data_IF_895925145816
#
_entry.id   IF_895925145816
#
_cell.length_a   1.000
_cell.length_b   1.000
_cell.length_c   1.000
_cell.angle_alpha   90.00
_cell.angle_beta   90.00
_cell.angle_gamma   90.00
#
_symmetry.space_group_name_H-M   'P 1'
#
loop_
_entity.id
_entity.type
_entity.pdbx_description
1 polymer ?
#
# COMPACT_ATOMS: atom_id res chain seq x y z
N UNK A 1 -2.98 -9.48 5.69
CA UNK A 1 -3.82 -8.81 4.54
C UNK A 1 -3.94 -9.61 3.79
N UNK A 2 -5.22 -8.60 3.08
CA UNK A 2 -5.95 -9.24 1.90
C UNK A 2 -4.94 -9.99 0.82
N UNK A 3 -4.03 -9.54 0.76
CA UNK A 3 -2.65 -10.39 -0.45
C UNK A 3 -1.61 -11.33 0.18
N UNK A 4 -1.93 -11.42 1.05
CA UNK A 4 -0.88 -12.54 1.67
C UNK A 4 -1.08 -13.10 2.90
N UNK A 5 -0.83 -14.52 3.28
CA UNK A 5 -0.79 -15.26 4.24
C UNK A 5 0.19 -15.72 5.30
N UNK A 6 1.81 -14.80 4.89
CA UNK A 6 2.62 -15.01 5.28
C UNK A 6 2.90 -14.51 6.99
N UNK A 7 3.10 -15.64 7.44
CA UNK A 7 3.50 -15.72 8.96
C UNK A 7 3.93 -14.69 9.54
N UNK A 8 4.13 -13.90 10.29
CA UNK A 8 4.52 -12.71 10.48
C UNK A 8 5.72 -12.79 11.67
N UNK A 9 5.79 -14.03 12.32
CA UNK A 9 6.87 -14.39 12.93
C UNK A 9 8.38 -14.80 11.56
N UNK A 10 7.96 -15.83 10.68
CA UNK A 10 8.59 -16.24 9.64
C UNK A 10 9.34 -15.19 8.84
N UNK A 11 8.63 -13.83 8.72
CA UNK A 11 8.62 -12.79 8.19
C UNK A 11 10.19 -11.91 9.23
N UNK A 12 9.97 -11.80 10.32
CA UNK A 12 10.82 -11.53 11.16
C UNK A 12 11.89 -12.05 11.99
N UNK A 13 11.99 -13.55 11.69
CA UNK A 13 13.22 -14.59 11.20
C UNK A 13 14.07 -14.36 10.09
N UNK A 14 13.05 -14.27 9.06
CA UNK A 14 13.72 -13.58 7.77
C UNK A 14 14.41 -12.40 7.56
N UNK A 15 14.09 -11.41 8.45
CA UNK A 15 14.06 -9.95 8.78
C UNK A 15 15.67 -10.22 9.70
N UNK A 16 15.58 -11.07 10.81
CA UNK A 16 16.96 -11.27 11.59
C UNK A 16 18.16 -11.63 10.51
N UNK A 17 17.65 -13.41 9.79
CA UNK A 17 18.71 -13.84 9.62
C UNK A 17 19.40 -12.81 7.99
N UNK A 18 18.80 -11.87 7.55
CA UNK A 18 19.40 -10.85 6.73
C UNK A 18 20.40 -9.47 7.11
N UNK A 19 20.23 -9.19 9.00
CA UNK A 19 20.87 -8.41 9.63
C UNK A 19 20.21 -7.42 9.33
N UNK A 20 18.89 -7.23 9.27
CA UNK A 20 18.18 -5.48 9.68
C UNK A 20 18.15 -5.42 10.84
N UNK A 21 17.69 -3.78 11.14
CA UNK A 21 17.85 -3.43 12.48
C UNK A 21 16.17 -3.59 12.99
N UNK A 22 15.52 -3.78 12.06
CA UNK A 22 14.15 -3.22 12.11
C UNK A 22 13.01 -3.71 11.21
N UNK A 23 12.07 -4.34 11.06
CA UNK A 23 10.85 -4.43 10.33
C UNK A 23 9.14 -3.81 10.61
N UNK A 24 8.84 -3.00 9.69
CA UNK A 24 7.39 -2.68 10.23
C UNK A 24 6.26 -3.20 9.37
N UNK A 25 5.24 -3.66 9.68
CA UNK A 25 3.97 -4.37 9.36
C UNK A 25 3.08 -3.29 8.61
N UNK A 26 3.13 -3.76 7.25
CA UNK A 26 1.66 -2.50 6.76
C UNK A 26 0.94 -3.22 6.24
N UNK A 27 0.00 -3.63 7.14
CA UNK A 27 -1.27 -4.45 6.62
C UNK A 27 -2.14 -3.25 5.86
N UNK A 28 -2.90 -3.92 4.29
CA UNK A 28 -3.58 -3.25 3.59
C UNK A 28 -5.36 -2.36 4.33
N UNK A 29 -5.63 -1.85 4.23
CA UNK A 29 -6.58 -0.81 4.01
C UNK A 29 -7.14 -0.25 3.05
N UNK A 30 -7.66 -0.73 2.01
CA UNK A 30 -8.41 -0.16 1.02
C UNK A 30 -10.24 0.02 1.12
N UNK A 31 -10.49 1.10 1.32
CA UNK A 31 -12.16 1.71 1.38
C UNK A 31 -12.62 1.47 -0.16
N UNK A 32 -13.85 0.98 -0.18
CA UNK A 32 -14.45 1.19 -1.52
C UNK A 32 -13.72 0.37 -2.88
N UNK A 33 -13.22 -0.65 -2.34
CA UNK A 33 -12.85 -1.83 -3.35
C UNK A 33 -13.42 -2.50 -3.28
N UNK A 34 -13.79 -2.01 -4.96
CA UNK A 34 -15.58 -3.03 -5.38
C UNK A 34 -15.14 -4.43 -5.89
N UNK A 35 -14.21 -4.47 -6.94
CA UNK A 35 -13.97 -5.73 -7.26
C UNK A 35 -14.09 -6.81 -6.24
N UNK A 36 -13.50 -7.02 -5.26
CA UNK A 36 -13.73 -7.81 -4.35
C UNK A 36 -14.00 -7.39 -2.76
N UNK A 37 -15.31 -7.36 -2.27
CA UNK A 37 -15.82 -6.37 -1.65
C UNK A 37 -15.46 -6.93 -0.16
N UNK A 38 -14.39 -6.15 0.77
CA UNK A 38 -14.14 -7.02 2.19
C UNK A 38 -12.92 -7.40 1.91
N UNK A 39 -12.17 -8.23 1.03
CA UNK A 39 -10.58 -8.41 0.78
C UNK A 39 -9.66 -7.75 1.63
N UNK A 40 -10.20 -6.26 2.10
CA UNK A 40 -9.30 -5.27 2.11
C UNK A 40 -9.57 -4.44 3.47
N UNK A 41 -10.74 -4.81 3.45
CA UNK A 41 -10.93 -4.78 5.77
C UNK A 41 -10.48 -5.11 6.21
N UNK A 42 -9.59 -4.04 7.06
CA UNK A 42 -8.40 -3.71 8.51
C UNK A 42 -9.44 -3.99 9.26
N UNK A 43 -9.86 -5.01 10.26
CA UNK A 43 -9.37 -4.54 11.49
C UNK A 43 -8.39 -4.07 12.67
N UNK A 44 -8.32 -2.89 12.29
CA UNK A 44 -7.29 -2.19 12.86
C UNK A 44 -6.78 -2.47 14.67
N UNK A 45 -8.02 -2.41 15.26
CA UNK A 45 -8.01 -2.69 16.24
C UNK A 45 -7.20 -4.35 17.02
N UNK A 46 -7.80 -5.20 16.37
CA UNK A 46 -6.89 -6.81 16.26
C UNK A 46 -5.73 -6.16 15.61
N UNK A 47 -5.27 -6.03 14.65
CA UNK A 47 -4.29 -6.26 13.89
C UNK A 47 -3.11 -5.59 14.96
N UNK A 48 -3.27 -4.04 15.62
CA UNK A 48 -2.72 -3.54 16.24
C UNK A 48 -1.74 -4.31 17.47
N UNK A 49 -3.21 -5.09 18.27
CA UNK A 49 -2.43 -6.02 19.16
C UNK A 49 -2.44 -6.99 19.16
N UNK A 50 -2.23 -7.60 17.87
CA UNK A 50 -1.79 -8.77 17.42
C UNK A 50 -0.10 -8.50 17.36
N UNK A 51 0.42 -7.06 16.85
CA UNK A 51 1.72 -6.97 15.87
C UNK A 51 2.62 -6.22 17.38
N UNK A 52 1.29 -5.71 18.34
CA UNK A 52 2.08 -5.07 19.39
C UNK A 52 2.81 -6.07 20.51
N UNK A 53 1.75 -7.04 20.96
CA UNK A 53 1.91 -8.37 21.89
C UNK A 53 2.90 -9.36 21.15
N UNK A 54 3.20 -9.71 19.64
CA UNK A 54 4.64 -10.18 19.00
C UNK A 54 5.52 -9.17 19.18
N UNK A 55 5.64 -8.20 19.05
CA UNK A 55 6.81 -7.00 20.03
C UNK A 55 6.99 -7.44 21.15
N UNK A 56 6.48 -7.46 22.04
CA UNK A 56 6.69 -7.51 23.54
C UNK A 56 7.38 -8.92 23.52
N UNK A 57 6.58 -9.88 23.04
CA UNK A 57 6.66 -11.48 23.45
C UNK A 57 8.08 -11.56 22.90
N UNK A 58 9.17 -11.12 21.48
CA UNK A 58 9.73 -11.30 21.16
C UNK A 58 11.12 -10.78 21.82
N UNK A 59 10.70 -9.14 22.33
CA UNK A 59 11.28 -8.41 23.16
C UNK A 59 11.77 -9.39 24.81
N UNK A 60 10.85 -9.62 25.14
CA UNK A 60 11.23 -10.29 26.07
C UNK A 60 12.00 -11.88 26.22
N UNK A 61 12.09 -12.42 24.92
CA UNK A 61 12.69 -13.54 24.30
C UNK A 61 13.94 -13.00 23.95
N UNK A 62 15.06 -11.72 24.03
CA UNK A 62 16.10 -11.12 23.58
C UNK A 62 16.02 -10.94 21.97
N UNK A 63 14.80 -11.12 20.89
CA UNK A 63 15.04 -10.92 20.16
C UNK A 63 15.44 -9.53 19.93
N UNK A 64 16.35 -9.46 18.62
CA UNK A 64 17.36 -8.24 18.29
C UNK A 64 16.72 -7.13 17.64
N UNK A 65 15.86 -7.28 16.95
CA UNK A 65 15.33 -6.65 15.96
C UNK A 65 13.94 -6.04 16.82
N UNK A 66 14.09 -4.81 16.08
CA UNK A 66 12.56 -3.77 16.53
C UNK A 66 11.58 -4.05 15.59
N UNK A 67 10.75 -4.00 16.05
CA UNK A 67 9.01 -4.48 15.62
C UNK A 67 8.74 -3.22 15.01
N UNK A 68 7.95 -2.76 14.28
CA UNK A 68 7.01 -1.31 13.90
C UNK A 68 5.41 -1.80 13.78
N UNK A 69 4.46 -1.01 13.97
CA UNK A 69 3.15 -0.91 13.13
C UNK A 69 3.00 0.25 12.43
N UNK A 70 2.79 -0.37 11.38
CA UNK A 70 2.60 0.75 10.36
C UNK A 70 1.09 -0.13 9.33
N UNK A 71 0.66 0.75 8.53
CA UNK A 71 -0.72 0.68 7.48
C UNK A 71 -0.10 0.99 6.41
N UNK A 72 -0.62 0.49 4.96
CA UNK A 72 -0.89 0.88 4.16
C UNK A 72 -2.10 1.22 3.78
N UNK A 73 -2.68 2.62 3.41
CA UNK A 73 -3.64 3.03 2.91
C UNK A 73 -4.07 2.96 1.22
N UNK A 74 -4.95 2.64 1.23
CA UNK A 74 -5.44 3.09 -0.44
C UNK A 74 -6.07 4.43 -0.70
N UNK A 75 -5.27 4.80 -1.68
CA UNK A 75 -5.77 6.40 -1.50
C UNK A 75 -7.02 6.50 -2.57
N UNK A 76 -8.26 6.91 -2.62
CA UNK A 76 -9.12 7.60 -3.53
C UNK A 76 -9.62 8.89 -2.96
N UNK A 77 -9.53 9.82 -3.80
CA UNK A 77 -9.53 11.43 -3.51
C UNK A 77 -10.73 11.65 -2.75
N UNK A 78 -12.21 10.66 -2.90
CA UNK A 78 -13.57 10.93 -2.38
C UNK A 78 -13.36 10.13 -0.98
N UNK A 79 -12.61 9.49 -0.61
CA UNK A 79 -12.41 8.71 0.72
C UNK A 79 -11.48 9.22 1.66
N UNK A 80 -10.55 10.52 1.30
CA UNK A 80 -9.30 11.17 1.78
C UNK A 80 -9.47 11.28 3.09
N UNK A 81 -10.82 12.11 3.56
CA UNK A 81 -11.13 12.58 5.05
C UNK A 81 -11.64 11.43 6.04
N UNK A 82 -11.69 9.81 5.34
CA UNK A 82 -11.76 9.14 6.17
C UNK A 82 -10.33 8.11 6.11
N UNK A 83 -9.92 8.10 5.16
CA UNK A 83 -8.47 7.78 5.53
C UNK A 83 -7.77 8.55 6.61
N UNK A 84 -7.60 9.69 6.29
CA UNK A 84 -7.49 10.63 7.57
C UNK A 84 -7.92 10.52 8.85
N UNK A 85 -8.70 10.74 8.96
CA UNK A 85 -9.16 9.99 10.31
C UNK A 85 -8.84 8.52 10.98
N UNK A 86 -8.64 7.68 9.89
CA UNK A 86 -7.63 6.00 10.50
C UNK A 86 -6.15 6.69 10.77
N UNK A 87 -5.41 7.53 9.97
CA UNK A 87 -4.22 8.01 10.12
C UNK A 87 -3.91 8.62 11.51
N UNK A 88 -4.56 9.12 11.54
CA UNK A 88 -5.06 10.54 12.90
C UNK A 88 -5.22 9.54 14.38
N UNK A 89 -6.00 8.64 14.31
CA UNK A 89 -6.52 8.15 15.11
C UNK A 89 -5.76 7.29 15.98
N UNK A 90 -4.78 6.32 15.12
CA UNK A 90 -4.27 5.23 15.76
C UNK A 90 -2.19 5.86 15.66
N UNK A 91 -2.01 5.72 16.32
CA UNK A 91 -0.36 6.16 16.58
C UNK A 91 0.68 4.89 15.61
N UNK A 92 0.46 5.04 14.38
CA UNK A 92 1.16 3.94 13.79
C UNK A 92 2.60 4.80 13.83
N UNK A 93 3.80 3.88 13.62
CA UNK A 93 4.55 3.94 13.33
C UNK A 93 5.17 4.49 11.68
N UNK A 94 4.69 3.80 10.86
CA UNK A 94 4.39 4.64 9.36
C UNK A 94 3.02 4.27 8.48
N UNK A 95 2.81 5.25 7.88
CA UNK A 95 1.48 5.09 7.31
C UNK A 95 2.09 5.43 5.61
N UNK A 96 1.82 4.21 4.71
CA UNK A 96 1.79 4.13 3.36
C UNK A 96 0.14 4.71 2.59
N UNK A 97 0.56 5.54 1.68
CA UNK A 97 -0.74 5.81 0.88
C UNK A 97 -0.09 5.42 -0.57
N UNK A 98 -0.95 4.66 -0.84
CA UNK A 98 -0.80 4.19 -2.22
C UNK A 98 -2.28 4.42 -3.68
N UNK A 99 -1.92 4.28 -4.36
CA UNK A 99 -3.11 4.31 -5.79
C UNK A 99 -3.38 2.67 -5.94
N UNK A 100 -4.23 1.97 -5.58
CA UNK A 100 -4.63 0.82 -5.96
C UNK A 100 -5.68 0.66 -6.75
N UNK A 101 -6.71 2.10 -6.67
CA UNK A 101 -7.48 1.99 -7.25
C UNK A 101 -7.77 3.44 -8.12
N UNK A 102 -7.86 3.04 -9.00
CA UNK A 102 -7.77 3.97 -10.19
C UNK A 102 -9.29 4.31 -10.76
N UNK A 103 -10.43 5.43 -10.36
CA UNK A 103 -11.92 5.68 -11.49
C UNK A 103 -12.47 4.37 -10.75
N UNK A 104 -12.31 3.86 -9.99
CA UNK A 104 -13.14 2.69 -9.36
C UNK A 104 -12.62 1.54 -9.70
N UNK A 105 -11.42 0.97 -10.71
CA UNK A 105 -10.67 0.14 -11.07
C UNK A 105 -9.26 -0.36 -10.92
N UNK A 106 -9.18 -1.20 -10.14
CA UNK A 106 -7.82 -1.79 -9.62
C UNK A 106 -7.09 -2.23 -11.23
N UNK A 107 -6.06 -1.38 -11.57
CA UNK A 107 -4.74 -1.75 -12.37
C UNK A 107 -4.30 -3.40 -12.22
N UNK A 108 -4.71 -3.95 -10.98
CA UNK A 108 -4.90 -5.66 -10.93
C UNK A 108 -5.67 -6.43 -11.99
N UNK A 109 -6.32 -6.00 -12.21
CA UNK A 109 -7.62 -6.74 -13.17
C UNK A 109 -7.23 -5.92 -15.05
N UNK A 110 -7.50 -6.92 -15.62
CA UNK A 110 -7.31 -6.48 -17.36
C UNK A 110 -8.27 -5.92 -17.63
N UNK A 111 -9.89 -5.53 -16.67
CA UNK A 111 -10.43 -4.18 -16.94
C UNK A 111 -10.67 -2.79 -17.25
N UNK A 112 -9.31 -2.73 -16.35
CA UNK A 112 -8.65 -1.21 -16.17
C UNK A 112 -7.88 -0.73 -17.24
N UNK A 113 -7.26 -1.91 -18.23
CA UNK A 113 -7.00 -1.56 -19.93
C UNK A 113 -7.66 -1.53 -21.06
N UNK A 114 -9.00 -2.04 -20.91
CA UNK A 114 -9.58 -2.36 -21.53
C UNK A 114 -10.06 -1.23 -22.50
N UNK A 115 -10.47 -1.08 -23.97
CA UNK A 115 -10.37 -0.01 -24.60
C UNK A 115 -9.32 1.25 -24.64
N UNK A 116 -8.10 0.94 -23.99
CA UNK A 116 -6.87 1.59 -23.98
C UNK A 116 -5.76 1.49 -24.50
N UNK A 117 -5.34 2.00 -25.23
CA UNK A 117 -3.64 1.89 -25.06
C UNK A 117 -3.37 1.81 -23.48
N UNK A 118 -1.90 1.39 -23.72
CA UNK A 118 -1.08 1.04 -22.88
C UNK A 118 -0.66 2.57 -22.05
N UNK A 119 0.07 3.54 -22.75
CA UNK A 119 0.19 4.66 -22.60
C UNK A 119 -1.10 5.39 -22.46
N UNK A 120 -2.14 5.56 -22.85
CA UNK A 120 -3.39 6.22 -22.13
C UNK A 120 -3.93 5.59 -20.46
N UNK A 121 -3.33 4.10 -20.30
CA UNK A 121 -3.98 3.35 -18.97
C UNK A 121 -2.27 3.82 -17.76
N UNK A 122 -1.55 4.02 -18.23
CA UNK A 122 -0.51 4.35 -17.38
C UNK A 122 -0.68 6.37 -17.39
N UNK A 123 -0.65 6.73 -17.71
CA UNK A 123 -1.03 8.44 -18.13
C UNK A 123 -1.98 8.38 -17.21
N UNK A 124 -3.59 7.87 -17.33
CA UNK A 124 -4.43 7.71 -16.02
C UNK A 124 -4.10 7.08 -14.95
N UNK A 125 -3.31 6.18 -14.99
CA UNK A 125 -2.78 6.19 -13.15
C UNK A 125 -1.98 7.04 -12.77
N UNK A 126 -0.69 7.77 -13.21
CA UNK A 126 0.03 8.76 -12.94
C UNK A 126 -0.55 9.67 -12.47
N UNK A 127 -1.95 10.20 -12.89
CA UNK A 127 -2.64 11.47 -12.99
C UNK A 127 -3.51 11.31 -11.79
N UNK A 128 -3.95 10.15 -11.43
CA UNK A 128 -4.08 9.20 -10.38
C UNK A 128 -3.54 9.73 -9.59
N UNK A 129 -2.24 9.80 -9.22
CA UNK A 129 -1.46 10.08 -8.69
C UNK A 129 -1.46 11.48 -7.83
N UNK A 130 -1.59 12.18 -8.57
CA UNK A 130 -1.77 13.54 -8.94
C UNK A 130 -2.86 14.21 -8.10
N UNK A 131 -3.93 13.22 -8.29
CA UNK A 131 -5.08 13.96 -7.64
C UNK A 131 -4.81 13.31 -6.14
N UNK A 132 -4.84 12.01 -5.86
CA UNK A 132 -4.27 11.76 -4.59
C UNK A 132 -3.39 12.57 -3.77
N UNK A 133 -2.44 12.94 -4.22
CA UNK A 133 -1.42 14.12 -3.45
C UNK A 133 -2.19 15.22 -3.20
N UNK A 134 -2.72 16.01 -4.59
CA UNK A 134 -3.70 17.17 -3.94
C UNK A 134 -5.16 17.41 -2.98
N UNK A 135 -5.47 15.53 -2.61
CA UNK A 135 -6.34 15.47 -1.76
C UNK A 135 -6.15 15.90 -0.43
N UNK A 136 -5.15 16.06 -0.14
CA UNK A 136 -4.70 16.56 0.99
C UNK A 136 -4.58 15.14 1.91
N UNK A 137 -4.23 14.14 1.49
CA UNK A 137 -4.41 12.54 1.68
C UNK A 137 -2.64 12.68 3.20
N UNK A 138 -3.14 12.24 4.33
CA UNK A 138 -2.31 12.15 5.77
C UNK A 138 -1.38 10.59 5.44
N UNK A 139 -0.46 10.70 5.23
CA UNK A 139 0.91 9.35 4.83
C UNK A 139 2.29 10.00 5.00
N UNK A 140 2.97 9.48 5.07
CA UNK A 140 4.94 9.09 5.18
C UNK A 140 5.32 9.26 4.32
N UNK A 141 5.14 8.03 3.65
CA UNK A 141 5.62 7.15 2.07
C UNK A 141 4.76 7.14 1.13
N UNK A 142 4.82 7.48 -0.31
CA UNK A 142 3.77 7.46 -1.17
C UNK A 142 4.54 5.73 -2.12
N UNK A 143 3.17 4.61 -1.70
CA UNK A 143 3.70 3.44 -2.22
C UNK A 143 3.93 3.35 -3.75
N UNK A 144 4.57 2.58 -4.27
CA UNK A 144 5.30 1.67 -5.59
C UNK A 144 4.18 2.90 -6.60
N UNK A 145 5.07 3.89 -6.63
CA UNK A 145 4.18 5.00 -8.12
C UNK A 145 4.31 4.11 -9.19
N UNK A 146 5.06 3.25 -9.20
CA UNK A 146 4.89 2.37 -11.52
C UNK A 146 4.38 1.48 -10.86
N UNK A 147 3.10 0.75 -9.99
CA UNK A 147 2.35 -0.29 -9.67
C UNK A 147 1.62 -0.54 -11.14
N UNK A 148 1.09 0.02 -11.70
CA UNK A 148 0.06 -0.20 -12.92
C UNK A 148 1.36 -0.37 -13.81
N UNK A 149 2.22 -0.37 -13.99
CA UNK A 149 3.28 -1.42 -14.81
C UNK A 149 3.56 -2.88 -14.88
N UNK A 150 3.34 -2.68 -13.41
CA UNK A 150 3.45 -4.33 -13.04
C UNK A 150 2.53 -5.14 -13.89
N UNK A 151 1.36 -4.67 -13.72
CA UNK A 151 -0.04 -5.35 -14.47
C UNK A 151 -0.07 -5.01 -15.64
N UNK A 152 0.68 -4.24 -16.40
CA UNK A 152 -0.08 -3.56 -17.76
C UNK A 152 0.29 -4.70 -18.59
N UNK A 153 -0.29 -4.62 -19.57
CA UNK A 153 -0.47 -5.97 -21.25
C UNK A 153 1.49 -6.27 -21.45
N UNK A 154 1.85 -5.26 -21.61
CA UNK A 154 3.50 -5.22 -22.05
C UNK A 154 4.30 -5.10 -20.75
N UNK A 155 3.91 -4.87 -19.47
CA UNK A 155 4.59 -4.66 -18.59
C UNK A 155 5.56 -3.73 -18.60
N UNK A 156 6.77 -3.78 -18.24
CA UNK A 156 7.96 -2.47 -18.94
C UNK A 156 8.51 -2.34 -20.34
N UNK A 157 7.67 -3.20 -21.01
CA UNK A 157 8.30 -3.25 -21.82
C UNK A 157 8.76 -2.15 -23.03
N UNK A 158 7.88 -1.45 -22.62
CA UNK A 158 7.51 0.47 -23.18
C UNK A 158 7.58 1.14 -22.03
N UNK A 159 7.77 0.76 -21.26
CA UNK A 159 7.65 1.91 -19.95
C UNK A 159 9.11 2.73 -20.02
N UNK A 160 9.31 3.95 -19.76
CA UNK A 160 10.51 4.28 -19.75
C UNK A 160 9.97 5.88 -18.52
N UNK A 161 10.74 5.93 -18.04
CA UNK A 161 10.71 7.63 -17.02
C UNK A 161 10.44 8.72 -17.73
N UNK A 162 10.73 9.15 -18.63
CA UNK A 162 10.79 9.80 -20.37
C UNK A 162 9.90 10.22 -21.02
N UNK A 163 8.72 8.94 -20.77
CA UNK A 163 7.81 9.48 -21.32
C UNK A 163 6.70 9.79 -20.41
N UNK A 164 6.83 10.11 -19.11
CA UNK A 164 6.09 10.42 -17.99
C UNK A 164 6.03 11.30 -17.17
N UNK A 165 7.44 11.87 -17.89
CA UNK A 165 8.31 12.51 -16.74
C UNK A 165 7.41 14.04 -16.55
N UNK A 166 6.85 14.81 -17.30
CA UNK A 166 5.93 15.55 -17.37
C UNK A 166 4.70 15.57 -16.35
N UNK A 167 4.78 14.22 -15.90
CA UNK A 167 3.74 14.02 -15.02
C UNK A 167 4.32 13.46 -13.58
N UNK A 168 5.46 12.92 -13.17
CA UNK A 168 5.72 12.12 -12.67
C UNK A 168 6.95 13.88 -12.01
N UNK A 169 7.41 14.41 -12.21
CA UNK A 169 7.95 15.87 -11.97
C UNK A 169 6.73 16.74 -11.29
#
# INVERSE_FOLDING_TARGET
>A
SGDSDADPVLMINSAINKGLDGICFTDHLDYDYKEEPGLFDLDIAAYEKRIKRLAIVLKEKGCPINIHWGIEIGLQPHITDKNNEVAKKYPFDLVIGSSHVVNGIDPYYPAFYKGKTEHEAYTEYFESILDNLHSGADFDVYGHIDYVVRYGPDKNKYYSYERYADIID
#
